data_IF_134523309683
#
_entry.id   IF_134523309683
#
_cell.length_a   1.000
_cell.length_b   1.000
_cell.length_c   1.000
_cell.angle_alpha   90.00
_cell.angle_beta   90.00
_cell.angle_gamma   90.00
#
_symmetry.space_group_name_H-M   'P 1'
#
loop_
_entity.id
_entity.type
_entity.pdbx_description
1 polymer ?
#
# COMPACT_ATOMS: atom_id res chain seq x y z
N UNK A 1 -23.87 -16.92 -18.79
CA UNK A 1 -23.18 -17.30 -17.69
C UNK A 1 -21.75 -16.73 -17.69
N UNK A 2 -22.37 -16.14 -15.98
CA UNK A 2 -21.23 -14.91 -15.77
C UNK A 2 -19.78 -15.83 -15.39
N UNK A 3 -18.08 -15.60 -15.98
CA UNK A 3 -17.09 -15.82 -16.07
C UNK A 3 -16.56 -15.40 -14.30
N UNK A 4 -15.97 -16.31 -14.06
CA UNK A 4 -15.15 -16.14 -12.71
C UNK A 4 -14.33 -17.41 -12.62
N UNK A 5 -12.98 -15.95 -12.36
CA UNK A 5 -12.20 -16.63 -12.70
C UNK A 5 -11.39 -17.18 -11.62
N UNK A 6 -10.74 -18.71 -12.32
CA UNK A 6 -10.22 -19.90 -11.13
C UNK A 6 -8.89 -19.13 -10.44
N UNK A 7 -8.66 -19.21 -9.04
CA UNK A 7 -7.20 -19.32 -8.96
C UNK A 7 -5.97 -20.03 -9.26
N UNK A 8 -6.29 -20.68 -10.49
CA UNK A 8 -5.02 -21.33 -11.41
C UNK A 8 -4.83 -20.57 -12.55
N UNK A 9 -5.68 -19.97 -12.72
CA UNK A 9 -6.04 -18.91 -13.97
C UNK A 9 -5.05 -17.66 -13.91
N UNK A 10 -5.16 -17.42 -12.51
CA UNK A 10 -4.52 -15.70 -12.34
C UNK A 10 -2.96 -16.12 -12.28
N UNK A 11 -2.22 -15.21 -13.40
CA UNK A 11 -1.17 -14.84 -13.29
C UNK A 11 -1.01 -13.08 -12.80
N UNK A 12 -0.22 -13.64 -11.64
CA UNK A 12 0.30 -11.99 -10.91
C UNK A 12 1.93 -11.88 -11.50
N UNK A 13 1.52 -10.42 -11.30
CA UNK A 13 2.95 -10.19 -11.70
C UNK A 13 3.94 -9.39 -10.60
N UNK A 14 4.94 -8.82 -10.83
CA UNK A 14 5.61 -8.04 -9.89
C UNK A 14 5.48 -6.73 -10.47
N UNK A 15 5.47 -5.23 -9.89
CA UNK A 15 5.26 -4.09 -10.45
C UNK A 15 6.27 -3.24 -9.02
N UNK A 16 7.04 -2.92 -9.85
CA UNK A 16 7.81 -1.62 -9.05
C UNK A 16 7.22 -0.56 -8.58
N UNK A 17 6.84 0.05 -7.81
CA UNK A 17 6.10 2.13 -7.90
C UNK A 17 7.57 2.96 -6.97
N UNK A 18 7.92 3.85 -8.02
CA UNK A 18 9.14 4.54 -7.05
C UNK A 18 8.69 5.55 -6.18
N UNK A 19 8.28 5.97 -5.31
CA UNK A 19 7.69 6.90 -4.94
C UNK A 19 8.06 8.20 -4.52
N UNK A 20 9.18 8.31 -5.40
CA UNK A 20 10.26 9.26 -5.52
C UNK A 20 9.81 10.84 -5.55
N UNK A 21 9.50 11.50 -4.75
CA UNK A 21 9.13 13.38 -5.14
C UNK A 21 7.14 13.22 -5.48
N UNK A 22 6.77 11.94 -5.67
CA UNK A 22 5.08 11.59 -5.72
C UNK A 22 4.21 11.97 -4.58
N UNK A 23 2.93 12.28 -4.47
CA UNK A 23 2.33 12.32 -3.76
C UNK A 23 1.69 11.30 -3.00
N UNK A 24 1.67 11.07 -1.58
CA UNK A 24 1.35 9.82 -0.89
C UNK A 24 0.12 9.69 -1.36
N UNK A 25 -1.19 10.00 -1.40
CA UNK A 25 -2.20 9.48 -1.74
C UNK A 25 -2.23 8.63 -3.34
N UNK A 26 -1.07 9.56 -4.26
CA UNK A 26 -1.27 8.92 -5.43
C UNK A 26 -0.64 7.88 -5.87
N UNK A 27 0.45 7.77 -5.06
CA UNK A 27 1.01 6.19 -4.51
C UNK A 27 0.33 5.54 -4.52
N UNK A 28 -0.09 5.31 -3.24
CA UNK A 28 -1.41 4.92 -2.65
C UNK A 28 -2.73 4.04 -3.34
N UNK A 29 -2.88 4.98 -4.26
CA UNK A 29 -4.35 4.55 -5.34
C UNK A 29 -3.71 3.97 -5.91
N UNK A 30 -2.55 4.06 -6.95
CA UNK A 30 -1.69 3.02 -7.92
C UNK A 30 -1.47 1.61 -7.39
N UNK A 31 -0.73 1.73 -6.03
CA UNK A 31 -0.43 0.84 -5.42
C UNK A 31 -1.74 -0.23 -5.17
N UNK A 32 -3.10 0.37 -4.51
CA UNK A 32 -3.99 -0.20 -4.14
C UNK A 32 -4.81 -0.45 -5.41
N UNK A 33 -4.82 -0.16 -6.85
CA UNK A 33 -5.46 -0.72 -7.70
C UNK A 33 -4.94 -1.59 -8.57
N UNK A 34 -3.05 -2.02 -8.56
CA UNK A 34 -2.82 -2.93 -8.48
C UNK A 34 -2.69 -4.14 -7.36
N UNK A 35 -3.12 -4.30 -6.73
CA UNK A 35 -2.68 -4.96 -5.30
C UNK A 35 -4.99 -5.71 -5.16
N UNK A 36 -6.08 -5.17 -5.66
CA UNK A 36 -7.27 -5.51 -5.82
C UNK A 36 -7.17 -6.17 -7.48
N UNK A 37 -6.29 -5.60 -8.16
CA UNK A 37 -6.17 -6.61 -10.02
C UNK A 37 -7.62 -5.68 -10.56
N UNK A 38 -7.59 -4.28 -10.33
CA UNK A 38 -8.81 -3.82 -11.26
C UNK A 38 -8.51 -3.17 -12.72
N UNK A 39 -7.31 -3.52 -12.64
CA UNK A 39 -6.33 -3.28 -14.26
C UNK A 39 -6.62 -4.32 -15.04
N UNK A 40 -7.04 -5.56 -14.88
CA UNK A 40 -7.31 -7.15 -15.42
C UNK A 40 -8.61 -7.10 -15.96
N UNK A 41 -8.76 -7.38 -16.84
CA UNK A 41 -10.02 -8.15 -17.61
C UNK A 41 -10.74 -8.91 -16.83
N UNK A 42 -10.11 -10.00 -15.98
CA UNK A 42 -10.55 -11.09 -15.01
C UNK A 42 -10.83 -10.55 -13.67
N UNK A 43 -11.07 -9.37 -13.29
CA UNK A 43 -11.31 -8.50 -12.26
C UNK A 43 -12.79 -9.11 -11.97
N UNK A 44 -13.04 -9.28 -10.52
CA UNK A 44 -14.07 -9.37 -9.74
C UNK A 44 -14.32 -9.61 -8.23
N UNK A 45 -15.26 -8.84 -7.90
CA UNK A 45 -15.45 -8.49 -6.66
C UNK A 45 -15.05 -9.18 -5.71
N UNK A 46 -15.39 -10.57 -5.99
CA UNK A 46 -15.23 -11.86 -4.80
C UNK A 46 -14.07 -12.33 -5.44
N UNK A 47 -13.36 -11.94 -6.53
CA UNK A 47 -12.13 -12.85 -6.58
C UNK A 47 -10.93 -11.69 -6.20
N UNK A 48 -9.89 -12.71 -5.42
CA UNK A 48 -8.42 -12.59 -5.82
C UNK A 48 -7.24 -12.18 -7.02
N UNK A 49 -7.07 -11.67 -7.53
CA UNK A 49 -7.06 -11.43 -8.77
C UNK A 49 -5.56 -10.33 -9.21
N UNK A 50 -5.48 -9.34 -8.02
CA UNK A 50 -4.05 -8.91 -7.86
C UNK A 50 -2.96 -9.24 -7.96
N UNK A 51 -1.96 -8.29 -8.37
CA UNK A 51 -0.51 -8.45 -8.55
C UNK A 51 -0.21 -7.91 -6.99
N UNK A 52 1.54 -8.39 -7.12
CA UNK A 52 2.42 -8.09 -6.01
C UNK A 52 2.48 -6.76 -6.40
N UNK A 53 2.73 -5.79 -5.41
CA UNK A 53 3.80 -4.43 -5.76
C UNK A 53 5.10 -4.52 -4.50
N UNK A 54 6.03 -3.43 -5.38
CA UNK A 54 6.84 -2.93 -4.28
C UNK A 54 7.43 -1.51 -4.31
N UNK A 55 7.03 -1.09 -2.91
CA UNK A 55 7.19 0.33 -3.14
C UNK A 55 8.59 0.87 -2.90
N UNK A 56 9.43 1.36 -3.95
CA UNK A 56 10.91 1.80 -3.25
C UNK A 56 10.92 3.28 -2.95
N UNK A 57 11.58 4.32 -2.31
CA UNK A 57 11.82 5.25 -1.99
C UNK A 57 10.75 5.92 -1.28
N UNK A 58 10.43 5.12 -0.11
CA UNK A 58 9.12 5.38 0.43
C UNK A 58 9.51 6.55 1.42
N UNK A 59 11.01 6.68 1.92
CA UNK A 59 11.00 7.81 2.30
C UNK A 59 11.53 9.42 2.31
N UNK A 60 11.07 9.12 0.67
CA UNK A 60 10.81 10.44 -0.25
C UNK A 60 9.79 10.87 -0.37
N UNK A 61 8.78 10.39 -0.15
CA UNK A 61 7.49 10.56 -0.33
C UNK A 61 6.98 11.72 0.31
N UNK A 62 6.29 12.61 -0.62
CA UNK A 62 6.16 13.51 -0.03
C UNK A 62 4.55 13.89 -0.07
N UNK A 63 3.93 15.11 0.69
CA UNK A 63 2.16 15.64 0.70
C UNK A 63 2.43 16.86 0.55
N UNK A 64 1.23 17.44 -0.10
CA UNK A 64 0.65 18.76 0.02
C UNK A 64 0.55 19.28 1.15
N UNK A 65 0.32 21.19 1.28
CA UNK A 65 0.35 21.84 2.12
C UNK A 65 0.85 21.98 3.54
N UNK A 66 0.48 21.82 4.67
CA UNK A 66 0.99 21.79 5.67
C UNK A 66 0.72 20.66 6.13
N UNK A 67 0.49 19.54 5.57
CA UNK A 67 0.25 18.14 5.86
C UNK A 67 1.33 17.18 6.69
N UNK A 68 2.49 17.78 6.44
CA UNK A 68 3.37 17.80 7.58
C UNK A 68 3.57 17.56 8.78
N UNK A 69 2.82 18.73 9.22
CA UNK A 69 3.10 18.97 10.84
C UNK A 69 1.21 18.73 11.09
N UNK A 70 0.43 18.70 9.99
CA UNK A 70 -1.18 18.50 10.61
C UNK A 70 -1.79 17.37 10.22
N UNK A 71 -1.41 16.89 9.38
CA UNK A 71 -1.70 15.16 9.31
C UNK A 71 -1.20 14.02 10.46
N UNK A 72 -1.90 14.16 11.67
CA UNK A 72 -1.69 13.22 12.97
C UNK A 72 -2.29 11.91 12.72
N UNK A 73 -1.66 11.19 12.68
CA UNK A 73 -1.32 9.40 13.31
C UNK A 73 -1.96 9.25 14.67
N UNK A 74 -3.00 8.93 14.60
CA UNK A 74 -4.05 8.29 15.96
C UNK A 74 -3.87 6.55 16.62
N UNK A 75 -3.54 6.13 17.75
CA UNK A 75 -3.85 4.96 17.47
C UNK A 75 -4.27 4.74 19.15
N UNK A 76 -5.13 3.95 19.62
CA UNK A 76 -5.20 3.85 21.47
C UNK A 76 -4.43 2.48 21.61
N UNK A 77 -4.05 2.75 22.37
CA UNK A 77 -2.90 1.34 23.28
C UNK A 77 -3.98 0.22 24.30
N UNK A 78 -5.64 0.67 24.46
CA UNK A 78 -6.32 -0.14 25.03
C UNK A 78 -6.50 -0.02 26.30
N UNK A 79 -5.49 1.06 26.97
CA UNK A 79 -5.30 1.29 28.36
C UNK A 79 -5.68 2.80 28.79
N UNK A 80 -6.34 3.24 29.92
CA UNK A 80 -6.73 4.48 30.16
C UNK A 80 -5.58 5.24 30.18
N UNK A 81 -6.13 6.69 29.22
CA UNK A 81 -4.61 7.66 28.79
C UNK A 81 -4.09 7.03 27.94
N UNK A 82 -4.42 6.11 27.02
CA UNK A 82 -3.43 5.04 25.80
C UNK A 82 -3.75 5.51 24.62
N UNK A 83 -4.50 6.68 24.48
CA UNK A 83 -4.49 7.69 22.86
C UNK A 83 -2.85 8.28 22.86
N UNK A 84 -2.59 7.50 21.38
CA UNK A 84 -1.03 8.31 21.03
C UNK A 84 -1.49 8.86 19.77
N UNK A 85 -0.33 9.62 19.08
CA UNK A 85 -0.68 10.70 18.20
C UNK A 85 0.96 11.04 17.63
N UNK A 86 1.05 11.08 16.45
CA UNK A 86 2.43 11.55 15.56
C UNK A 86 2.08 12.25 14.54
N UNK A 87 2.60 13.37 14.37
CA UNK A 87 2.45 13.69 12.94
C UNK A 87 3.44 12.99 11.97
N UNK A 88 2.57 13.31 10.95
CA UNK A 88 3.01 12.76 9.26
C UNK A 88 4.69 12.84 9.24
N UNK A 89 5.58 14.49 9.29
CA UNK A 89 6.41 14.64 9.52
C UNK A 89 7.93 13.71 10.32
N UNK A 90 7.05 13.18 11.53
CA UNK A 90 7.79 12.46 12.54
C UNK A 90 7.63 11.04 12.48
N UNK A 91 6.25 10.76 11.67
CA UNK A 91 6.04 9.05 11.35
C UNK A 91 7.10 8.89 10.44
N UNK A 92 7.37 9.59 8.86
CA UNK A 92 8.18 9.22 8.45
C UNK A 92 9.57 9.46 8.42
N UNK A 93 9.95 10.70 9.16
CA UNK A 93 11.34 9.68 10.07
C UNK A 93 11.42 8.77 11.05
N UNK A 94 11.26 8.46 11.55
CA UNK A 94 11.25 6.61 12.53
C UNK A 94 10.72 5.82 11.92
N UNK A 95 9.78 5.72 10.73
CA UNK A 95 9.20 4.61 10.21
C UNK A 95 8.78 4.84 8.77
N UNK A 96 9.17 5.09 7.78
CA UNK A 96 9.08 5.45 6.40
C UNK A 96 8.20 5.04 5.72
N UNK A 97 8.56 3.54 6.08
CA UNK A 97 7.21 2.74 5.22
C UNK A 97 5.92 2.76 5.89
N UNK A 98 5.45 3.32 6.99
CA UNK A 98 4.41 3.08 7.65
C UNK A 98 3.32 3.95 6.77
N UNK A 99 3.05 5.51 6.75
CA UNK A 99 2.59 6.31 5.91
C UNK A 99 1.92 5.50 4.47
N UNK A 100 2.59 4.76 3.71
CA UNK A 100 2.60 4.34 2.52
C UNK A 100 1.44 2.90 2.84
N UNK A 101 1.98 2.29 4.06
CA UNK A 101 1.34 0.77 4.27
C UNK A 101 0.04 1.19 4.55
N UNK A 102 -0.20 2.27 5.63
CA UNK A 102 -1.47 2.76 6.24
C UNK A 102 -2.45 3.02 4.84
N UNK A 103 -1.88 4.18 4.39
CA UNK A 103 -2.81 4.79 3.26
C UNK A 103 -3.13 3.94 2.08
N UNK A 104 -2.26 2.31 1.47
CA UNK A 104 -2.90 1.79 0.82
C UNK A 104 -3.90 0.60 1.53
N UNK A 105 -3.68 0.15 3.25
CA UNK A 105 -4.95 -0.33 3.96
C UNK A 105 -5.80 0.36 3.89
N UNK A 106 -5.96 1.86 4.06
CA UNK A 106 -7.02 2.40 4.38
C UNK A 106 -7.65 2.40 2.55
N UNK A 107 -7.44 2.42 1.52
CA UNK A 107 -7.64 2.14 0.31
C UNK A 107 -8.34 0.84 -0.10
N UNK A 108 -7.97 -0.25 0.34
CA UNK A 108 -8.35 -1.69 0.34
C UNK A 108 -9.59 -2.16 0.90
N UNK A 109 -10.27 -3.14 0.95
CA UNK A 109 -11.32 -3.50 1.01
C UNK A 109 -11.08 -3.87 2.59
N UNK A 110 -11.91 -3.72 3.85
CA UNK A 110 -11.76 -3.98 5.34
C UNK A 110 -12.18 -5.17 5.08
N UNK A 111 -12.00 -6.58 4.86
CA UNK A 111 -12.61 -7.71 5.17
C UNK A 111 -11.01 -8.42 4.69
N UNK A 112 -11.26 -9.96 4.93
CA UNK A 112 -10.49 -11.19 5.23
C UNK A 112 -9.25 -10.87 3.75
N UNK A 113 -10.25 -10.47 2.74
CA UNK A 113 -9.55 -10.33 1.40
C UNK A 113 -8.26 -9.07 0.91
N UNK A 114 -8.70 -8.09 1.65
CA UNK A 114 -8.23 -7.01 1.48
C UNK A 114 -7.02 -7.05 2.73
N UNK A 115 -7.01 -8.38 3.59
CA UNK A 115 -5.82 -8.73 4.00
C UNK A 115 -4.94 -9.32 3.39
N UNK A 116 -5.65 -9.85 2.53
CA UNK A 116 -4.75 -10.84 1.74
C UNK A 116 -3.95 -9.76 0.95
N UNK A 117 -4.44 -9.05 -0.06
CA UNK A 117 -4.03 -7.92 -0.67
C UNK A 117 -2.67 -7.54 0.00
N UNK A 118 -2.90 -6.80 1.25
CA UNK A 118 -2.00 -6.06 1.76
C UNK A 118 -1.07 -6.99 1.95
N UNK A 119 -1.08 -7.82 2.27
CA UNK A 119 0.41 -9.12 2.43
C UNK A 119 1.25 -9.15 0.97
N UNK A 120 0.53 -8.73 0.00
CA UNK A 120 1.52 -8.30 -1.44
C UNK A 120 1.94 -7.19 -1.46
N UNK A 121 1.78 -5.93 -0.90
CA UNK A 121 2.15 -4.72 -0.49
C UNK A 121 3.85 -5.10 0.03
N UNK A 122 5.21 -4.85 -0.89
CA UNK A 122 5.95 -4.92 0.27
C UNK A 122 6.96 -3.22 -0.08
N UNK A 123 6.75 -2.71 0.86
CA UNK A 123 7.47 -1.39 1.30
C UNK A 123 8.89 -0.54 1.60
N UNK A 124 9.78 -0.08 0.98
CA UNK A 124 11.08 0.08 1.26
C UNK A 124 11.39 1.50 1.05
N UNK A 125 12.14 1.77 2.10
CA UNK A 125 12.38 3.18 2.57
C UNK A 125 13.76 3.49 1.20
N UNK A 126 14.41 3.05 1.11
CA UNK A 126 15.44 3.27 0.21
C UNK A 126 15.36 2.77 -1.61
N UNK A 127 15.95 2.34 -2.08
CA UNK A 127 15.82 2.15 -3.95
C UNK A 127 15.58 0.61 -3.75
N UNK A 128 16.82 0.01 -3.13
CA UNK A 128 17.15 -1.48 -3.25
C UNK A 128 16.12 -2.24 -2.36
N UNK A 129 15.89 -3.59 -3.03
CA UNK A 129 14.61 -4.53 -2.40
C UNK A 129 15.43 -5.59 -3.00
N UNK A 130 15.17 -6.86 -2.30
CA UNK A 130 15.52 -8.37 -2.61
C UNK A 130 14.25 -9.07 -3.53
N UNK A 131 14.05 -8.33 -4.18
CA UNK A 131 12.93 -9.26 -5.04
C UNK A 131 12.91 -8.60 -6.76
N UNK A 132 14.46 -8.55 -6.67
CA UNK A 132 14.96 -8.24 -8.21
C UNK A 132 14.91 -9.23 -9.33
N UNK A 133 14.69 -10.67 -8.68
CA UNK A 133 14.45 -11.44 -9.29
C UNK A 133 12.99 -12.06 -10.05
N UNK A 134 12.11 -11.56 -8.92
CA UNK A 134 10.60 -11.45 -9.37
C UNK A 134 10.54 -10.32 -10.22
N UNK A 135 10.91 -9.22 -10.40
CA UNK A 135 10.79 -7.97 -11.07
C UNK A 135 10.88 -8.33 -12.52
N UNK A 136 11.24 -9.02 -13.13
CA UNK A 136 11.44 -9.48 -14.45
C UNK A 136 10.73 -9.09 -15.40
#
# INVERSE_FOLDING_TARGET
MTYSAKPSEVKRRWVVIDASGKTLGRVATDAAKLLEGKHKTIYSPHGDVGDFVVVVNAAKIRVTGKKTEDKIYRHHTNYPGGLRSIAFGDMLARHPTRPIEIAVKGMLPHNSRGRTMARRLKVYAGNTHPHEAQVK
#
